data_IF_089143280555
#
_entry.id   IF_089143280555
#
_cell.length_a   1.000
_cell.length_b   1.000
_cell.length_c   1.000
_cell.angle_alpha   90.00
_cell.angle_beta   90.00
_cell.angle_gamma   90.00
#
_symmetry.space_group_name_H-M   'P 1'
#
loop_
_entity.id
_entity.type
_entity.pdbx_description
1 polymer ?
#
# COMPACT_ATOMS: atom_id res chain seq x y z
N UNK A 1 20.69 11.35 9.82
CA UNK A 1 21.61 11.34 8.91
C UNK A 1 20.93 10.52 7.59
N UNK A 2 20.71 9.41 7.37
CA UNK A 2 19.93 8.42 6.54
C UNK A 2 19.02 9.28 5.57
N UNK A 3 18.17 10.25 6.03
CA UNK A 3 17.36 10.95 4.89
C UNK A 3 18.17 12.41 4.58
N UNK A 4 19.10 12.58 5.10
CA UNK A 4 20.13 13.41 3.82
C UNK A 4 20.65 12.40 2.41
N UNK A 5 20.65 11.51 2.63
CA UNK A 5 20.56 10.78 1.46
C UNK A 5 19.50 11.28 -0.06
N UNK A 6 18.21 11.96 0.30
CA UNK A 6 17.59 12.15 -0.58
C UNK A 6 17.58 13.56 -0.91
N UNK A 7 18.07 14.14 0.08
CA UNK A 7 18.19 15.79 -0.53
C UNK A 7 19.72 15.97 -1.64
N UNK A 8 20.56 15.02 -1.82
CA UNK A 8 20.57 15.38 -3.48
C UNK A 8 20.46 15.40 -4.62
N UNK A 9 19.31 13.75 -4.14
CA UNK A 9 18.16 13.60 -5.28
C UNK A 9 16.99 14.60 -6.00
N UNK A 10 16.79 15.25 -4.69
CA UNK A 10 15.47 16.12 -4.47
C UNK A 10 15.92 17.24 -5.02
N UNK A 11 17.19 17.58 -4.86
CA UNK A 11 17.75 19.15 -5.64
C UNK A 11 17.94 18.91 -6.87
N UNK A 12 18.57 17.27 -7.38
CA UNK A 12 18.79 17.20 -8.09
C UNK A 12 17.22 17.11 -9.41
N UNK A 13 16.17 16.41 -8.78
CA UNK A 13 15.16 16.28 -9.74
C UNK A 13 14.49 17.52 -9.79
N UNK A 14 14.52 18.73 -8.53
CA UNK A 14 14.31 20.42 -8.75
C UNK A 14 14.70 20.64 -9.63
N UNK A 15 15.95 20.79 -10.15
CA UNK A 15 16.77 21.13 -11.18
C UNK A 15 16.50 20.90 -12.58
N UNK A 16 16.19 19.67 -12.69
CA UNK A 16 15.97 19.19 -13.92
C UNK A 16 14.26 18.84 -14.50
N UNK A 17 13.62 18.79 -13.34
CA UNK A 17 12.28 18.77 -13.63
C UNK A 17 11.92 20.12 -14.83
N UNK A 18 12.34 21.28 -14.78
CA UNK A 18 11.94 22.56 -15.43
C UNK A 18 12.13 22.09 -16.81
N UNK A 19 13.71 21.88 -17.09
CA UNK A 19 14.24 21.23 -18.49
C UNK A 19 13.93 19.97 -19.13
N UNK A 20 13.10 18.55 -18.41
CA UNK A 20 12.61 17.73 -19.17
C UNK A 20 11.36 17.44 -18.82
N UNK A 21 10.44 18.20 -18.19
CA UNK A 21 8.86 18.44 -17.94
C UNK A 21 8.63 19.38 -18.54
N UNK A 22 7.68 18.81 -19.86
CA UNK A 22 6.96 19.85 -20.42
C UNK A 22 5.35 20.12 -19.85
N UNK A 23 5.30 21.23 -19.58
CA UNK A 23 4.08 22.05 -18.82
C UNK A 23 2.87 21.48 -19.25
N UNK A 24 2.18 20.96 -17.96
CA UNK A 24 0.81 20.00 -18.97
C UNK A 24 0.17 21.51 -18.82
N UNK A 25 -0.76 21.21 -19.78
CA UNK A 25 -2.27 22.19 -20.17
C UNK A 25 -3.29 22.74 -19.11
N UNK A 26 -2.36 24.14 -18.62
CA UNK A 26 -3.43 24.81 -17.76
C UNK A 26 -4.91 24.89 -17.81
N UNK A 27 -5.73 23.88 -17.18
CA UNK A 27 -7.00 23.55 -17.52
C UNK A 27 -7.72 25.06 -16.30
N UNK A 28 -8.55 25.84 -17.01
CA UNK A 28 -9.51 26.63 -15.88
C UNK A 28 -10.57 25.64 -15.17
N UNK A 29 -10.61 25.75 -13.67
CA UNK A 29 -11.04 25.43 -12.84
C UNK A 29 -10.96 26.03 -11.46
N UNK A 30 -12.11 26.06 -10.58
CA UNK A 30 -11.96 26.44 -9.02
C UNK A 30 -11.27 25.39 -8.60
N UNK A 31 -10.38 25.70 -7.70
CA UNK A 31 -9.53 24.81 -6.99
C UNK A 31 -10.54 24.78 -5.08
N UNK A 32 -11.31 23.44 -5.12
CA UNK A 32 -11.78 23.61 -4.07
C UNK A 32 -10.82 23.58 -2.63
N UNK A 33 -10.43 24.56 -2.21
CA UNK A 33 -9.19 24.77 -1.49
C UNK A 33 -10.02 24.22 0.21
N UNK A 34 -11.27 24.10 0.11
CA UNK A 34 -11.81 23.88 1.78
C UNK A 34 -11.93 22.48 2.02
N UNK A 35 -12.36 21.29 0.21
CA UNK A 35 -12.03 20.25 0.19
C UNK A 35 -10.79 19.63 0.41
N UNK A 36 -9.88 20.27 0.12
CA UNK A 36 -8.46 19.54 0.06
C UNK A 36 -8.20 19.79 1.55
N UNK A 37 -8.36 21.11 2.23
CA UNK A 37 -7.76 21.44 3.47
C UNK A 37 -8.50 20.16 4.65
N UNK A 38 -10.12 19.95 4.09
CA UNK A 38 -10.70 18.86 5.30
C UNK A 38 -10.05 17.37 4.65
N UNK A 39 -10.22 17.33 3.88
CA UNK A 39 -9.46 15.89 3.27
C UNK A 39 -8.32 15.52 3.50
N UNK A 40 -7.15 16.67 3.85
CA UNK A 40 -5.72 16.52 3.93
C UNK A 40 -5.54 16.22 5.79
N UNK A 41 -6.38 17.15 6.23
CA UNK A 41 -6.32 16.89 7.66
C UNK A 41 -7.03 15.80 8.18
N UNK A 42 -8.98 15.49 7.62
CA UNK A 42 -9.08 14.73 7.66
C UNK A 42 -8.29 13.00 7.85
N UNK A 43 -7.56 12.88 6.62
CA UNK A 43 -6.44 11.74 6.35
C UNK A 43 -5.28 11.71 7.11
N UNK A 44 -4.50 13.34 7.32
CA UNK A 44 -3.65 13.39 8.90
C UNK A 44 -4.19 12.91 10.10
N UNK A 45 -5.11 13.21 10.46
CA UNK A 45 -5.94 12.66 11.62
C UNK A 45 -6.23 11.02 11.96
N UNK A 46 -6.55 10.84 10.49
CA UNK A 46 -6.76 9.22 10.32
C UNK A 46 -5.45 8.23 10.35
N UNK A 47 -4.52 8.88 9.70
CA UNK A 47 -3.43 8.51 10.06
C UNK A 47 -2.69 8.25 11.28
N UNK A 48 -2.93 9.51 11.98
CA UNK A 48 -2.23 9.78 13.25
C UNK A 48 -3.04 8.93 14.13
N UNK A 49 -4.00 8.76 13.66
CA UNK A 49 -4.91 7.82 15.07
C UNK A 49 -4.88 6.89 15.09
N UNK A 50 -4.05 6.10 14.02
CA UNK A 50 -3.96 4.44 13.77
C UNK A 50 -2.37 4.24 14.55
N UNK A 51 -1.69 5.30 14.12
CA UNK A 51 -0.09 4.99 14.73
C UNK A 51 0.06 5.78 16.29
N UNK A 52 -1.11 6.24 16.57
CA UNK A 52 -1.23 6.36 18.48
C UNK A 52 -1.60 5.43 18.85
N UNK A 53 -2.41 4.73 17.88
CA UNK A 53 -3.21 3.52 18.95
C UNK A 53 -2.23 2.68 18.85
N UNK A 54 -1.66 2.46 17.91
CA UNK A 54 -0.04 1.32 18.39
C UNK A 54 0.31 1.51 19.10
N UNK A 55 0.87 3.13 19.21
CA UNK A 55 1.65 3.22 20.55
C UNK A 55 1.24 3.84 22.36
N UNK A 56 0.33 3.85 22.22
CA UNK A 56 -0.34 4.61 23.58
C UNK A 56 -1.70 3.58 23.58
N UNK A 57 -2.46 2.54 22.96
CA UNK A 57 -3.88 2.34 23.19
C UNK A 57 -4.71 3.03 22.66
N UNK A 58 -5.71 2.54 22.33
CA UNK A 58 -7.15 2.39 21.04
C UNK A 58 -7.85 3.18 22.63
N UNK A 59 -7.44 2.91 23.89
CA UNK A 59 -8.53 3.99 24.60
C UNK A 59 -7.57 5.43 24.66
N UNK A 60 -6.69 5.81 24.41
CA UNK A 60 -5.81 6.94 24.95
C UNK A 60 -6.90 7.93 24.05
N UNK A 61 -7.09 9.36 25.27
CA UNK A 61 -8.23 10.29 24.79
C UNK A 61 -7.75 11.11 23.70
N UNK A 62 -6.12 11.18 23.17
CA UNK A 62 -5.92 11.54 22.07
C UNK A 62 -6.00 10.65 20.70
N UNK A 63 -6.39 9.53 21.05
CA UNK A 63 -6.56 9.06 20.08
C UNK A 63 -7.70 8.91 19.33
N UNK A 64 -8.24 8.81 20.85
CA UNK A 64 -10.21 8.51 20.31
C UNK A 64 -10.60 10.27 19.30
N UNK A 65 -9.68 11.41 20.46
CA UNK A 65 -10.20 12.51 19.82
C UNK A 65 -9.26 12.96 18.08
N UNK A 66 -8.47 11.87 17.57
CA UNK A 66 -7.77 11.70 16.68
C UNK A 66 -9.04 11.20 15.39
N UNK A 67 -9.73 10.26 15.84
CA UNK A 67 -10.56 9.43 15.33
C UNK A 67 -12.02 10.46 15.02
N UNK A 68 -12.17 10.92 16.05
CA UNK A 68 -13.20 11.69 15.87
C UNK A 68 -13.58 12.83 14.76
N UNK A 69 -11.90 13.09 15.09
CA UNK A 69 -11.84 14.54 13.81
C UNK A 69 -11.55 13.90 12.74
N UNK A 70 -10.85 12.64 12.84
CA UNK A 70 -10.90 12.19 11.03
C UNK A 70 -12.10 12.29 10.78
N UNK A 71 -13.17 11.79 11.43
CA UNK A 71 -14.40 10.86 10.99
C UNK A 71 -15.27 12.51 10.70
N UNK A 72 -15.17 13.73 11.56
CA UNK A 72 -16.28 14.69 11.34
C UNK A 72 -15.50 15.62 10.31
N UNK A 73 -14.06 15.78 9.55
CA UNK A 73 -13.48 16.49 8.40
C UNK A 73 -13.69 15.29 7.47
N UNK A 74 -13.84 14.16 7.55
CA UNK A 74 -13.73 13.29 6.09
C UNK A 74 -15.72 13.11 5.81
N UNK A 75 -16.40 13.43 6.86
CA UNK A 75 -17.65 13.53 6.75
C UNK A 75 -18.14 14.79 5.81
N UNK A 76 -17.80 16.09 6.90
CA UNK A 76 -17.79 17.39 5.67
C UNK A 76 -16.86 17.58 4.69
N UNK A 77 -15.54 16.74 4.36
CA UNK A 77 -15.40 16.84 3.32
C UNK A 77 -16.51 16.17 2.14
N UNK A 78 -16.65 15.37 2.32
CA UNK A 78 -17.59 14.10 1.57
C UNK A 78 -19.28 15.05 1.58
N UNK A 79 -19.78 15.73 2.48
CA UNK A 79 -20.79 16.56 2.35
C UNK A 79 -19.98 18.04 1.80
N UNK A 80 -19.24 18.39 1.58
CA UNK A 80 -18.57 19.52 0.88
C UNK A 80 -18.61 18.99 -0.92
N UNK A 81 -17.88 18.03 -1.37
CA UNK A 81 -17.95 17.42 -2.50
C UNK A 81 -19.09 16.87 -2.96
N UNK A 82 -20.02 16.83 -2.65
CA UNK A 82 -21.10 16.44 -3.01
C UNK A 82 -22.11 17.86 -3.06
N UNK A 83 -21.72 19.26 -3.21
CA UNK A 83 -21.75 20.42 -3.55
C UNK A 83 -21.90 20.94 -4.47
N UNK A 84 -19.78 20.60 -4.42
CA UNK A 84 -19.31 21.84 -5.28
C UNK A 84 -19.29 21.20 -6.99
N UNK A 85 -19.38 22.15 -7.65
CA UNK A 85 -19.50 21.90 -9.36
C UNK A 85 -18.57 20.88 -9.60
N UNK A 86 -17.39 21.31 -9.24
CA UNK A 86 -15.97 20.66 -9.57
C UNK A 86 -14.86 19.95 -8.64
N UNK A 87 -15.91 18.76 -7.79
CA UNK A 87 -15.31 17.61 -6.89
C UNK A 87 -13.86 17.02 -7.13
N UNK A 88 -12.89 17.55 -5.81
CA UNK A 88 -11.83 16.44 -6.35
C UNK A 88 -11.91 15.43 -6.49
N UNK A 89 -12.83 14.20 -5.67
CA UNK A 89 -13.11 13.25 -6.12
C UNK A 89 -14.74 12.94 -6.79
N UNK A 90 -14.44 12.86 -7.97
CA UNK A 90 -15.75 12.62 -8.22
C UNK A 90 -16.59 11.16 -7.74
N UNK A 91 -17.86 11.60 -7.62
CA UNK A 91 -18.69 9.90 -6.69
C UNK A 91 -18.82 8.96 -7.88
N UNK A 92 -19.00 9.41 -9.22
CA UNK A 92 -18.49 8.45 -10.14
C UNK A 92 -17.93 7.53 -10.23
N UNK A 93 -16.33 7.63 -9.71
CA UNK A 93 -14.98 7.20 -9.77
C UNK A 93 -15.78 5.84 -9.35
N UNK A 94 -16.24 5.78 -7.90
CA UNK A 94 -16.79 5.10 -7.32
C UNK A 94 -17.62 3.66 -8.01
N UNK A 95 -17.97 4.09 -8.30
CA UNK A 95 -19.31 3.27 -9.00
C UNK A 95 -18.73 2.17 -9.91
N UNK A 96 -17.72 2.51 -10.76
CA UNK A 96 -16.74 1.60 -11.53
C UNK A 96 -16.70 0.26 -10.58
N UNK A 97 -16.63 -0.71 -10.43
CA UNK A 97 -16.49 -1.87 -9.43
C UNK A 97 -15.23 -2.07 -9.83
N UNK A 98 -14.41 -2.39 -10.74
CA UNK A 98 -12.74 -2.73 -11.15
C UNK A 98 -12.40 -1.41 -10.53
N UNK A 99 -12.64 -0.29 -10.64
CA UNK A 99 -12.15 0.77 -9.58
C UNK A 99 -12.39 0.98 -8.16
N UNK A 100 -13.20 0.70 -7.76
CA UNK A 100 -13.37 0.63 -6.72
C UNK A 100 -12.89 -0.92 -5.71
N UNK A 101 -12.59 -2.35 -6.77
CA UNK A 101 -11.86 -2.95 -6.32
C UNK A 101 -11.18 -3.17 -6.24
N UNK A 102 -9.86 -2.19 -6.95
CA UNK A 102 -8.39 -1.77 -7.10
C UNK A 102 -8.42 -1.11 -5.93
N UNK A 103 -9.15 -0.72 -5.87
CA UNK A 103 -8.78 0.67 -4.16
C UNK A 103 -8.78 -0.52 -3.17
N UNK A 104 -9.74 -1.36 -3.31
CA UNK A 104 -9.53 -2.10 -2.19
C UNK A 104 -8.75 -3.39 -2.04
N UNK A 105 -8.26 -3.75 -3.15
CA UNK A 105 -7.50 -4.60 -3.59
C UNK A 105 -5.92 -3.71 -2.67
N UNK A 106 -5.56 -2.67 -3.30
CA UNK A 106 -4.46 -1.97 -2.67
C UNK A 106 -4.55 -1.48 -1.57
N UNK A 107 -5.44 -1.63 -1.04
CA UNK A 107 -5.57 -1.14 0.77
C UNK A 107 -5.34 -2.32 1.71
N UNK A 108 -5.78 -3.09 0.82
CA UNK A 108 -5.18 -4.62 1.92
C UNK A 108 -4.42 -5.12 1.54
N UNK A 109 -3.74 -5.14 0.29
CA UNK A 109 -1.80 -5.26 0.03
C UNK A 109 -1.13 -4.21 0.85
N UNK A 110 -1.26 -3.53 0.52
CA UNK A 110 -0.82 -2.30 1.49
C UNK A 110 -0.63 -2.21 3.05
N UNK A 111 -1.89 -2.73 3.47
CA UNK A 111 -2.27 -3.21 4.89
C UNK A 111 -0.93 -4.75 5.54
N UNK A 112 -0.75 -5.66 4.36
CA UNK A 112 0.06 -6.60 4.62
C UNK A 112 1.32 -6.32 4.03
N UNK A 113 1.88 -5.36 3.48
CA UNK A 113 3.07 -4.94 3.15
C UNK A 113 3.54 -4.40 4.29
N UNK A 114 3.13 -2.84 4.98
CA UNK A 114 3.51 -2.63 5.89
C UNK A 114 4.07 -3.31 7.19
N UNK A 115 2.59 -3.96 7.29
CA UNK A 115 2.76 -5.26 7.93
C UNK A 115 4.25 -6.10 8.19
N UNK A 116 4.78 -6.68 7.04
CA UNK A 116 5.53 -7.55 6.96
C UNK A 116 6.98 -6.73 7.11
N UNK A 117 6.81 -5.83 6.02
CA UNK A 117 8.15 -5.18 6.22
C UNK A 117 8.60 -4.70 7.79
N UNK A 118 7.52 -3.90 9.18
CA UNK A 118 7.58 -4.14 9.83
C UNK A 118 8.41 -4.86 11.11
N UNK A 119 7.56 -6.13 11.10
CA UNK A 119 7.92 -7.37 11.91
C UNK A 119 8.83 -7.88 11.24
N UNK A 120 9.28 -7.67 9.98
CA UNK A 120 10.91 -8.58 9.23
C UNK A 120 11.60 -7.87 9.44
N UNK A 121 11.60 -6.60 8.96
CA UNK A 121 12.91 -5.78 10.18
C UNK A 121 13.17 -5.69 11.19
N UNK A 122 11.80 -5.96 12.31
CA UNK A 122 12.10 -6.27 14.11
C UNK A 122 12.82 -7.76 14.21
N UNK A 123 12.70 -8.61 13.22
CA UNK A 123 12.58 -9.94 13.12
C UNK A 123 14.55 -9.95 12.96
N UNK A 124 14.93 -9.14 11.67
CA UNK A 124 16.30 -8.88 11.71
C UNK A 124 16.94 -8.19 12.71
N UNK A 125 16.69 -7.35 13.32
CA UNK A 125 17.17 -6.26 14.24
C UNK A 125 17.35 -6.95 15.64
N UNK A 126 16.06 -7.41 15.89
CA UNK A 126 16.30 -7.82 17.70
C UNK A 126 16.51 -9.13 17.48
N UNK A 127 16.04 -9.97 16.70
CA UNK A 127 16.08 -11.63 16.61
C UNK A 127 17.57 -12.60 16.32
N UNK A 128 17.58 -11.61 15.06
CA UNK A 128 18.85 -12.10 14.35
C UNK A 128 20.72 -11.37 14.36
N UNK A 129 20.27 -9.96 15.54
CA UNK A 129 21.15 -9.19 15.83
C UNK A 129 21.29 -8.41 14.33
N UNK A 130 21.21 -8.20 13.43
CA UNK A 130 21.84 -7.71 11.97
C UNK A 130 21.72 -6.05 12.47
N UNK A 131 22.51 -5.82 12.31
CA UNK A 131 23.08 -4.56 12.15
C UNK A 131 21.70 -3.70 11.19
N UNK A 132 21.56 -2.59 11.10
CA UNK A 132 20.54 -1.65 10.22
C UNK A 132 20.90 -1.64 8.63
N UNK A 133 22.12 -1.60 8.55
CA UNK A 133 22.88 -1.40 7.59
C UNK A 133 22.28 -3.14 6.39
N UNK A 134 22.93 -4.01 7.26
CA UNK A 134 22.47 -5.44 7.02
C UNK A 134 21.51 -5.79 6.68
N UNK A 135 20.85 -5.36 7.27
CA UNK A 135 19.00 -5.73 7.42
C UNK A 135 18.87 -4.37 5.96
N UNK A 136 19.23 -3.33 5.54
CA UNK A 136 18.93 -2.76 4.94
C UNK A 136 19.56 -3.61 3.46
N UNK A 137 20.88 -3.79 3.41
CA UNK A 137 21.14 -5.02 2.04
C UNK A 137 20.22 -6.03 2.16
N UNK A 138 19.57 -7.24 3.39
CA UNK A 138 19.12 -8.26 2.96
C UNK A 138 17.73 -7.80 2.42
N UNK A 139 17.33 -6.24 2.38
CA UNK A 139 16.18 -5.97 1.79
C UNK A 139 15.81 -5.50 -0.32
N UNK A 140 16.83 -5.39 -0.31
CA UNK A 140 17.56 -5.45 -1.90
C UNK A 140 17.25 -6.11 -2.45
N UNK A 141 17.31 -7.47 -2.45
CA UNK A 141 16.74 -8.43 -3.54
C UNK A 141 15.05 -8.57 -3.50
N UNK A 142 14.47 -7.73 -2.68
CA UNK A 142 13.07 -7.49 -2.74
C UNK A 142 13.11 -6.37 -3.83
N UNK A 143 13.80 -5.54 -3.74
CA UNK A 143 13.65 -4.59 -4.89
C UNK A 143 13.56 -4.59 -6.15
N UNK A 144 14.61 -5.58 -6.75
CA UNK A 144 14.75 -6.10 -7.60
C UNK A 144 13.36 -7.08 -8.16
N UNK A 145 12.82 -7.64 -7.15
CA UNK A 145 11.94 -8.87 -7.38
C UNK A 145 10.60 -7.83 -7.94
N UNK A 146 10.51 -7.03 -7.25
CA UNK A 146 8.95 -5.83 -7.84
C UNK A 146 9.69 -5.60 -8.84
N UNK A 147 10.88 -4.85 -9.43
CA UNK A 147 11.25 -3.96 -10.48
C UNK A 147 10.87 -5.45 -11.46
N UNK A 148 11.75 -6.48 -11.74
CA UNK A 148 11.24 -7.26 -12.52
C UNK A 148 9.77 -7.82 -12.80
N UNK A 149 9.13 -7.87 -11.66
CA UNK A 149 7.60 -8.24 -11.63
C UNK A 149 6.84 -7.18 -12.32
N UNK A 150 7.07 -6.08 -11.73
CA UNK A 150 6.14 -4.74 -12.30
C UNK A 150 6.46 -4.49 -14.07
N UNK A 151 7.80 -4.53 -14.43
CA UNK A 151 8.14 -4.25 -15.86
C UNK A 151 7.28 -5.94 -16.75
N UNK A 152 7.43 -7.16 -15.82
CA UNK A 152 6.90 -8.05 -16.65
C UNK A 152 5.38 -7.96 -16.63
N UNK A 153 4.79 -7.79 -15.93
CA UNK A 153 3.33 -7.18 -15.97
C UNK A 153 2.79 -6.22 -16.59
N UNK A 154 3.92 -5.27 -16.39
CA UNK A 154 3.71 -3.93 -17.56
C UNK A 154 3.48 -4.29 -18.75
N UNK A 155 4.40 -5.18 -19.38
CA UNK A 155 4.55 -5.52 -20.71
C UNK A 155 3.23 -6.65 -21.38
N UNK A 156 3.19 -7.73 -20.36
CA UNK A 156 2.23 -8.91 -20.34
C UNK A 156 0.86 -8.73 -20.38
N UNK A 157 0.52 -7.32 -19.40
CA UNK A 157 -0.84 -7.44 -19.21
C UNK A 157 -1.80 -6.66 -20.42
N UNK A 158 -0.80 -6.14 -20.95
CA UNK A 158 -1.32 -5.83 -22.30
C UNK A 158 -2.22 -6.98 -23.66
N UNK A 159 -1.52 -8.16 -23.31
CA UNK A 159 -2.19 -9.12 -23.78
C UNK A 159 -3.07 -9.79 -23.06
N UNK A 160 -2.93 -10.50 -22.00
CA UNK A 160 -3.78 -11.29 -20.53
C UNK A 160 -4.76 -10.39 -20.05
N UNK A 161 -4.67 -9.05 -20.50
CA UNK A 161 -5.91 -8.18 -19.29
C UNK A 161 -4.70 -8.10 -17.73
N UNK A 162 -5.50 -7.21 -16.82
CA UNK A 162 -5.34 -6.66 -16.00
C UNK A 162 -5.21 -8.23 -14.56
N UNK A 163 -6.40 -8.84 -14.85
CA UNK A 163 -7.31 -9.07 -13.91
C UNK A 163 -6.53 -10.81 -13.64
N UNK A 164 -5.68 -11.61 -14.25
CA UNK A 164 -4.91 -12.78 -14.25
C UNK A 164 -3.50 -11.93 -13.02
N UNK A 165 -3.11 -11.03 -13.77
CA UNK A 165 -2.13 -10.88 -13.28
C UNK A 165 -2.41 -10.03 -11.75
N UNK A 166 -3.47 -9.72 -11.42
CA UNK A 166 -3.66 -9.20 -10.14
C UNK A 166 -4.06 -10.75 -8.60
N UNK A 167 -4.66 -11.51 -9.95
CA UNK A 167 -5.16 -12.73 -8.90
C UNK A 167 -4.05 -13.64 -8.60
N UNK A 168 -3.08 -13.75 -9.52
CA UNK A 168 -1.08 -14.42 -9.21
C UNK A 168 -0.98 -13.29 -8.67
N UNK A 169 -1.01 -12.20 -8.89
CA UNK A 169 -0.26 -11.43 -7.83
C UNK A 169 -0.12 -11.29 -6.07
N UNK A 170 -1.73 -11.06 -5.75
CA UNK A 170 -2.11 -11.88 -4.79
C UNK A 170 -2.23 -13.04 -4.03
N UNK A 171 -1.77 -13.76 -4.99
CA UNK A 171 -1.65 -15.78 -4.33
C UNK A 171 -0.25 -15.39 -4.20
N UNK A 172 0.75 -15.13 -5.18
CA UNK A 172 1.96 -14.83 -4.42
C UNK A 172 2.10 -14.45 -3.41
N UNK A 173 1.80 -12.97 -3.14
CA UNK A 173 1.47 -12.03 -1.62
C UNK A 173 1.01 -12.78 -0.46
N UNK A 174 -0.28 -13.87 -0.48
CA UNK A 174 -0.46 -14.58 0.39
C UNK A 174 0.44 -15.85 0.46
N UNK A 175 0.84 -16.50 -0.28
CA UNK A 175 1.91 -17.61 -0.54
C UNK A 175 3.05 -17.02 0.37
N UNK A 176 3.79 -15.96 -0.24
CA UNK A 176 4.86 -15.37 0.69
C UNK A 176 4.56 -15.14 2.62
N UNK A 177 3.56 -14.36 2.65
CA UNK A 177 3.33 -14.23 4.17
C UNK A 177 2.83 -15.55 4.77
N UNK A 178 1.99 -16.64 3.88
CA UNK A 178 2.04 -17.93 4.72
C UNK A 178 3.26 -18.74 4.31
N UNK A 179 4.35 -17.93 4.53
CA UNK A 179 5.55 -18.66 4.31
C UNK A 179 6.14 -18.02 5.64
N UNK A 180 5.93 -17.09 5.74
CA UNK A 180 7.26 -16.09 6.48
C UNK A 180 6.08 -16.32 7.52
N UNK A 181 4.88 -17.03 8.42
CA UNK A 181 4.67 -17.43 9.14
C UNK A 181 4.73 -18.90 9.49
N UNK A 182 5.68 -19.49 9.29
CA UNK A 182 6.67 -20.39 9.04
C UNK A 182 7.79 -20.53 9.74
N UNK A 183 8.16 -19.38 9.76
CA UNK A 183 9.62 -18.55 10.31
C UNK A 183 9.66 -19.11 11.52
N UNK A 184 10.78 -19.86 11.44
CA UNK A 184 11.54 -20.47 13.21
C UNK A 184 12.54 -20.15 13.52
N UNK A 185 12.89 -19.66 15.02
CA UNK A 185 14.28 -19.18 15.43
C UNK A 185 15.96 -19.71 14.96
N UNK A 186 15.28 -21.09 14.19
CA UNK A 186 16.59 -21.40 13.49
C UNK A 186 16.90 -21.83 12.48
N UNK A 187 15.69 -20.59 11.44
CA UNK A 187 15.43 -20.44 10.19
C UNK A 187 16.57 -19.82 9.41
N UNK A 188 17.40 -20.28 8.63
CA UNK A 188 18.66 -19.47 7.94
C UNK A 188 18.31 -18.42 6.99
N UNK A 189 18.76 -17.64 7.35
CA UNK A 189 18.69 -16.27 6.18
C UNK A 189 17.91 -16.50 4.85
N UNK A 190 18.17 -17.23 3.97
CA UNK A 190 17.83 -17.97 2.85
C UNK A 190 16.31 -18.25 2.59
N UNK A 191 16.35 -19.02 3.55
CA UNK A 191 14.68 -19.46 3.60
C UNK A 191 13.32 -19.26 4.73
N UNK A 192 14.64 -18.21 5.47
CA UNK A 192 13.39 -17.68 6.56
C UNK A 192 12.77 -15.97 6.06
N UNK A 193 13.79 -15.48 5.66
CA UNK A 193 14.09 -13.89 5.08
C UNK A 193 13.80 -13.70 3.34
N UNK A 194 14.88 -14.24 3.04
CA UNK A 194 14.91 -14.05 1.08
C UNK A 194 13.90 -15.11 0.78
N UNK A 195 13.32 -16.15 0.73
CA UNK A 195 12.42 -16.64 0.34
C UNK A 195 10.98 -16.13 0.01
N UNK A 196 10.62 -15.51 1.16
CA UNK A 196 9.33 -15.46 1.31
C UNK A 196 8.94 -13.71 0.70
N UNK A 197 10.54 -12.75 0.87
CA UNK A 197 9.96 -11.61 0.99
C UNK A 197 10.41 -11.68 -1.01
N UNK A 198 10.99 -12.66 -1.74
CA UNK A 198 11.14 -12.63 -3.17
C UNK A 198 9.45 -12.92 -3.52
N UNK A 199 8.74 -13.88 -2.99
CA UNK A 199 7.62 -14.00 -3.55
C UNK A 199 7.05 -12.86 -3.23
N UNK A 200 6.45 -12.21 -1.83
CA UNK A 200 5.85 -11.01 -1.15
C UNK A 200 6.12 -10.12 -2.89
N UNK A 201 7.79 -9.83 -2.90
CA UNK A 201 7.92 -8.71 -3.87
C UNK A 201 7.58 -9.28 -5.47
N UNK A 202 7.38 -10.38 -5.64
CA UNK A 202 7.07 -10.69 -7.09
C UNK A 202 5.70 -10.11 -7.26
N UNK A 203 4.53 -10.76 -5.96
CA UNK A 203 3.70 -10.07 -6.12
C UNK A 203 2.78 -8.78 -6.25
N UNK A 204 3.76 -8.34 -5.44
CA UNK A 204 4.07 -6.46 -5.35
C UNK A 204 3.53 -5.78 -6.58
N UNK A 205 5.10 -6.33 -7.03
CA UNK A 205 4.93 -5.64 -8.62
C UNK A 205 4.00 -6.05 -9.50
N UNK A 206 3.29 -7.02 -9.70
CA UNK A 206 2.34 -8.39 -10.32
C UNK A 206 1.05 -7.12 -10.08
N UNK A 207 1.11 -6.51 -8.42
CA UNK A 207 -0.32 -5.71 -8.17
C UNK A 207 -0.57 -4.49 -8.90
N UNK A 208 1.03 -3.97 -8.22
CA UNK A 208 0.79 -2.73 -8.57
C UNK A 208 0.34 -1.81 -9.62
N UNK A 209 1.08 -2.15 -10.63
CA UNK A 209 1.20 -1.90 -12.57
C UNK A 209 -0.06 -1.99 -13.37
N UNK A 210 -0.88 -3.26 -12.64
CA UNK A 210 -2.30 -3.71 -13.24
C UNK A 210 -3.13 -3.12 -12.38
N UNK A 211 -3.34 -3.21 -11.21
CA UNK A 211 -4.21 -1.60 -10.30
C UNK A 211 -4.22 -0.36 -10.83
N UNK A 212 -2.81 0.03 -10.67
CA UNK A 212 -2.73 1.47 -11.10
C UNK A 212 -3.64 1.44 -12.68
N UNK A 213 -3.54 0.86 -13.43
CA UNK A 213 -3.75 1.11 -14.83
C UNK A 213 -5.18 0.62 -14.65
N UNK A 214 -5.71 -0.47 -14.00
CA UNK A 214 -7.40 -0.41 -13.45
C UNK A 214 -8.01 0.71 -13.06
N UNK A 215 -7.23 1.62 -12.09
CA UNK A 215 -7.76 2.64 -11.38
C UNK A 215 -7.70 3.68 -12.96
N UNK A 216 -6.63 3.58 -13.52
CA UNK A 216 -6.74 5.16 -14.57
C UNK A 216 -7.63 4.58 -15.82
N UNK A 217 -8.16 3.64 -16.12
CA UNK A 217 -8.31 2.89 -17.34
C UNK A 217 -10.44 3.62 -17.55
N UNK A 218 -10.70 4.41 -18.42
CA UNK A 218 -11.83 4.78 -18.90
C UNK A 218 -11.99 6.06 -17.75
N UNK A 219 -10.99 6.36 -16.94
CA UNK A 219 -11.22 7.73 -16.99
C UNK A 219 -10.49 8.70 -17.43
N UNK A 220 -11.62 9.87 -17.35
CA UNK A 220 -11.41 11.30 -18.70
C UNK A 220 -9.61 11.70 -18.07
N UNK A 221 -8.90 12.18 -19.02
CA UNK A 221 -7.55 12.75 -18.94
C UNK A 221 -7.68 13.58 -17.69
N UNK A 222 -8.50 14.25 -17.31
CA UNK A 222 -9.00 15.53 -16.19
C UNK A 222 -8.70 14.81 -14.98
N UNK A 223 -9.54 13.79 -15.00
CA UNK A 223 -10.41 12.90 -13.89
C UNK A 223 -9.32 11.96 -13.03
N UNK A 224 -8.05 11.68 -14.26
CA UNK A 224 -6.80 10.72 -14.32
C UNK A 224 -6.02 10.99 -12.36
N UNK A 225 -5.58 12.23 -12.29
CA UNK A 225 -5.05 12.85 -11.04
C UNK A 225 -5.94 12.64 -10.05
N UNK A 226 -6.98 12.19 -9.58
CA UNK A 226 -8.10 12.07 -9.01
C UNK A 226 -8.05 10.69 -8.68
N UNK A 227 -8.24 9.59 -9.59
CA UNK A 227 -8.43 8.44 -9.53
C UNK A 227 -6.98 7.79 -9.21
N UNK A 228 -5.70 8.36 -9.38
CA UNK A 228 -4.71 7.87 -8.92
C UNK A 228 -4.53 8.68 -7.67
N UNK A 229 -4.84 9.73 -7.03
CA UNK A 229 -4.96 10.17 -5.91
C UNK A 229 -5.03 9.44 -4.65
N UNK A 230 -7.03 8.44 -5.26
CA UNK A 230 -7.18 7.93 -4.15
C UNK A 230 -6.80 6.38 -4.29
N UNK A 231 -5.42 6.32 -5.32
CA UNK A 231 -5.21 5.04 -4.80
C UNK A 231 -4.09 4.97 -4.45
N UNK A 232 -3.34 6.06 -3.99
CA UNK A 232 -1.94 6.33 -3.14
C UNK A 232 -2.80 6.93 -1.60
N UNK A 233 -3.49 7.54 -1.90
CA UNK A 233 -4.58 7.43 -0.52
C UNK A 233 -5.27 5.97 -0.11
N UNK A 234 -5.45 5.28 -0.94
CA UNK A 234 -5.88 3.74 -0.35
C UNK A 234 -4.85 2.89 0.23
N UNK A 235 -3.79 2.99 -0.86
CA UNK A 235 -2.06 2.51 -0.04
C UNK A 235 -2.06 3.16 1.21
N UNK A 236 -1.79 4.36 1.47
CA UNK A 236 -1.35 4.61 3.06
C UNK A 236 -2.40 4.80 4.30
N UNK A 237 -3.57 4.56 3.63
CA UNK A 237 -4.93 4.45 4.63
C UNK A 237 -4.91 2.91 4.68
N UNK A 238 -4.74 1.59 4.05
CA UNK A 238 -4.23 0.68 4.20
C UNK A 238 -3.01 0.20 5.05
N UNK A 239 -2.01 1.22 4.68
CA UNK A 239 -0.86 0.79 5.42
C UNK A 239 -0.77 0.85 6.80
N UNK A 240 -0.91 1.86 6.99
CA UNK A 240 -1.24 2.51 8.80
C UNK A 240 -2.30 1.54 9.63
N UNK A 241 -4.02 1.54 8.59
CA UNK A 241 -4.62 0.47 9.07
C UNK A 241 -4.14 -0.68 9.65
N UNK A 242 -3.69 -1.37 8.40
CA UNK A 242 -2.85 -2.83 8.73
C UNK A 242 -1.82 -2.63 9.89
N UNK A 243 -0.48 -1.96 9.93
CA UNK A 243 0.39 -1.85 10.60
C UNK A 243 0.04 -2.02 12.18
N UNK A 244 -1.19 -0.64 12.55
CA UNK A 244 -1.87 -0.33 13.57
C UNK A 244 -2.74 -1.70 14.33
N UNK A 245 -3.61 -2.27 13.56
CA UNK A 245 -3.98 -3.78 14.03
C UNK A 245 -2.97 -4.89 14.72
N UNK A 246 -1.92 -4.50 13.39
CA UNK A 246 -0.72 -5.56 13.79
C UNK A 246 0.11 -5.62 14.81
N UNK A 247 0.35 -3.94 14.77
CA UNK A 247 0.85 -4.00 16.23
C UNK A 247 0.19 -3.94 17.17
N UNK A 248 -1.04 -3.91 17.30
CA UNK A 248 -2.15 -4.09 18.87
C UNK A 248 -1.99 -5.44 19.02
N UNK A 249 -1.94 -6.36 18.00
CA UNK A 249 -2.74 -7.88 18.19
C UNK A 249 -1.08 -8.43 18.90
N UNK A 250 -0.37 -8.10 18.04
CA UNK A 250 1.22 -8.51 18.62
C UNK A 250 1.68 -7.93 20.20
N UNK A 251 1.15 -6.70 20.50
CA UNK A 251 1.51 -6.33 21.77
C UNK A 251 0.45 -7.08 22.72
N UNK A 252 -0.74 -7.54 22.23
CA UNK A 252 -1.73 -8.11 22.78
C UNK A 252 -1.54 -9.85 23.45
N UNK A 253 -1.04 -10.15 21.83
CA UNK A 253 -0.59 -11.45 22.22
C UNK A 253 1.05 -11.86 22.85
N UNK A 254 1.97 -10.72 22.93
CA UNK A 254 2.88 -10.53 23.38
C UNK A 254 3.30 -10.17 25.30
N UNK A 255 1.82 -10.12 25.68
CA UNK A 255 1.39 -9.54 27.02
C UNK A 255 0.62 -10.81 27.54
N UNK A 256 -0.22 -11.62 26.88
CA UNK A 256 -0.64 -12.89 27.03
C UNK A 256 -0.03 -13.76 27.08
N UNK A 257 1.22 -13.87 26.20
CA UNK A 257 2.47 -14.80 26.34
C UNK A 257 3.33 -14.40 27.65
N UNK A 258 3.56 -13.35 27.90
CA UNK A 258 4.55 -12.98 29.02
C UNK A 258 3.64 -13.09 30.56
N UNK A 259 2.38 -12.54 30.64
CA UNK A 259 1.51 -13.27 31.65
C UNK A 259 1.25 -15.26 31.97
N UNK A 260 1.55 -15.60 30.74
CA UNK A 260 2.28 -17.09 30.74
C UNK A 260 3.31 -17.38 31.46
N UNK A 261 4.38 -16.74 30.94
CA UNK A 261 5.90 -17.33 30.63
C UNK A 261 6.35 -16.43 32.42
N UNK A 262 5.63 -15.46 32.87
CA UNK A 262 6.48 -14.31 34.43
C UNK A 262 6.02 -15.86 35.06
N UNK A 263 5.10 -16.68 35.37
CA UNK A 263 5.00 -17.46 36.42
C UNK A 263 6.32 -18.72 36.52
N UNK A 264 6.15 -18.94 35.43
CA UNK A 264 7.22 -20.15 34.93
C UNK A 264 8.73 -19.46 35.23
N UNK A 265 8.88 -18.52 34.82
CA UNK A 265 10.24 -17.60 34.75
C UNK A 265 10.57 -17.59 36.77
N UNK A 266 9.14 -16.90 37.18
CA UNK A 266 9.42 -16.46 38.47
C UNK A 266 9.69 -18.15 39.82
N UNK A 267 9.49 -19.30 38.89
CA UNK A 267 9.84 -19.99 39.90
C UNK A 267 11.12 -21.45 39.68
N UNK A 268 12.01 -20.50 38.38
CA UNK A 268 13.41 -21.43 37.65
C UNK A 268 14.57 -19.58 37.46
N UNK A 269 13.60 -18.80 37.84
CA UNK A 269 14.95 -17.70 37.63
C UNK A 269 15.90 -17.25 38.77
N UNK A 270 17.19 -17.16 38.90
CA UNK A 270 18.22 -16.73 39.96
C UNK A 270 18.31 -15.52 40.00
N UNK A 271 18.75 -15.21 41.46
CA UNK A 271 18.88 -13.58 41.64
C UNK A 271 18.82 -12.48 41.27
N UNK A 272 20.37 -13.21 40.27
CA UNK A 272 20.43 -12.18 39.08
C UNK A 272 19.68 -11.72 38.19
N UNK A 273 18.72 -12.60 37.55
CA UNK A 273 17.40 -12.51 36.68
C UNK A 273 16.13 -11.63 37.19
N UNK A 274 16.06 -11.63 38.60
CA UNK A 274 14.78 -11.36 39.40
C UNK A 274 15.10 -9.83 39.51
N UNK A 275 16.45 -9.84 39.60
CA UNK A 275 17.42 -8.01 39.98
C UNK A 275 17.37 -7.38 38.39
N UNK A 276 17.38 -7.90 37.62
CA UNK A 276 17.11 -7.52 36.18
C UNK A 276 15.73 -7.40 35.63
N UNK A 277 15.13 -8.28 36.05
CA UNK A 277 13.77 -7.87 35.63
C UNK A 277 12.60 -6.76 36.34
N UNK A 278 13.49 -6.46 37.90
CA UNK A 278 12.81 -5.84 38.87
C UNK A 278 13.42 -4.11 38.12
N UNK A 279 14.22 -4.41 37.53
CA UNK A 279 14.94 -2.59 37.09
C UNK A 279 14.46 -2.41 35.54
N UNK A 280 14.42 -3.11 34.79
CA UNK A 280 14.32 -3.54 33.09
C UNK A 280 12.47 -2.92 32.45
N UNK A 281 11.66 -4.67 33.71
CA UNK A 281 10.91 -5.23 33.43
C UNK A 281 10.83 -5.98 32.25
N UNK A 282 12.34 -6.63 31.88
CA UNK A 282 12.38 -7.43 30.71
C UNK A 282 12.69 -8.51 30.75
N UNK A 283 12.53 -9.46 30.23
CA UNK A 283 12.32 -11.11 30.34
C UNK A 283 13.87 -11.34 29.60
N UNK A 284 15.04 -12.58 30.13
CA UNK A 284 16.15 -12.64 29.91
C UNK A 284 15.53 -13.74 28.69
N UNK A 285 15.95 -13.85 27.92
CA UNK A 285 16.65 -15.00 26.95
C UNK A 285 16.86 -16.32 27.57
N UNK A 286 16.08 -16.75 27.29
CA UNK A 286 15.50 -17.23 26.18
C UNK A 286 13.66 -17.35 26.01
N UNK A 287 13.24 -16.90 27.01
CA UNK A 287 11.83 -16.50 27.30
C UNK A 287 11.37 -15.50 26.33
N UNK A 288 12.30 -13.96 26.32
CA UNK A 288 12.08 -13.03 25.20
C UNK A 288 11.79 -13.64 24.23
N UNK A 289 13.05 -14.36 23.38
CA UNK A 289 12.74 -14.77 21.98
C UNK A 289 11.26 -15.43 21.41
N UNK A 290 11.04 -16.13 22.57
CA UNK A 290 10.05 -16.97 21.93
C UNK A 290 8.60 -16.16 22.57
N UNK A 291 8.88 -15.19 23.38
CA UNK A 291 7.53 -14.14 23.31
C UNK A 291 7.47 -13.34 22.38
N UNK A 292 8.34 -12.89 21.60
CA UNK A 292 8.59 -12.21 20.06
C UNK A 292 8.36 -12.83 18.55
N UNK A 293 8.84 -14.17 18.86
CA UNK A 293 8.37 -15.38 18.10
C UNK A 293 7.46 -15.46 17.42
N UNK A 294 6.33 -15.73 18.80
CA UNK A 294 5.12 -15.68 19.19
C UNK A 294 4.19 -14.66 18.35
N UNK A 295 4.64 -13.55 19.20
CA UNK A 295 4.01 -12.34 18.17
C UNK A 295 4.10 -12.02 17.31
N UNK A 296 5.25 -12.70 16.66
CA UNK A 296 5.49 -11.89 14.79
C UNK A 296 4.85 -13.31 14.45
N UNK A 297 4.56 -14.46 15.06
CA UNK A 297 3.76 -15.23 14.11
C UNK A 297 2.37 -15.06 13.99
N UNK A 298 1.99 -14.59 15.36
CA UNK A 298 -0.19 -14.10 15.16
C UNK A 298 0.14 -13.16 14.48
N UNK A 299 1.36 -11.81 14.68
CA UNK A 299 0.84 -10.64 13.31
C UNK A 299 0.81 -11.29 12.07
N UNK A 300 1.74 -11.78 11.52
CA UNK A 300 1.57 -12.62 10.32
C UNK A 300 0.88 -13.21 9.35
N UNK A 301 0.17 -14.18 10.83
CA UNK A 301 -1.50 -14.41 10.39
C UNK A 301 -2.94 -13.40 10.05
N UNK A 302 -2.64 -11.99 10.80
CA UNK A 302 -3.45 -11.37 10.56
C UNK A 302 -3.42 -10.63 9.28
N UNK A 303 -1.64 -10.43 8.79
CA UNK A 303 -0.96 -10.55 7.52
C UNK A 303 -1.82 -11.39 6.33
N UNK A 304 -1.60 -12.41 6.60
CA UNK A 304 -2.38 -13.17 5.81
C UNK A 304 -3.94 -13.16 5.75
N UNK A 305 -5.09 -12.56 6.66
CA UNK A 305 -5.93 -12.16 6.67
C UNK A 305 -5.89 -10.90 5.43
N UNK A 306 -5.33 -10.05 5.58
CA UNK A 306 -5.21 -9.48 4.54
C UNK A 306 -5.24 -9.83 3.47
N UNK A 307 -3.67 -10.33 3.21
CA UNK A 307 -3.84 -11.27 1.65
C UNK A 307 -4.74 -11.54 1.25
N UNK A 308 -5.78 -12.56 2.17
CA UNK A 308 -6.86 -13.13 1.67
C UNK A 308 -7.47 -12.44 1.06
N UNK A 309 -8.28 -11.55 1.83
CA UNK A 309 -9.38 -10.59 1.66
C UNK A 309 -8.50 -10.09 0.29
N UNK A 310 -7.53 -9.63 0.43
CA UNK A 310 -7.12 -9.02 -1.42
C UNK A 310 -7.29 -10.20 -2.53
N UNK A 311 -7.64 -11.25 -2.47
CA UNK A 311 -7.30 -12.82 -3.29
C UNK A 311 -9.34 -12.29 -3.70
N UNK A 312 -9.73 -12.41 -2.49
CA UNK A 312 -11.18 -12.29 -2.78
C UNK A 312 -11.62 -11.09 -3.39
N UNK A 313 -10.97 -9.80 -3.16
CA UNK A 313 -11.28 -8.48 -3.83
C UNK A 313 -10.92 -8.76 -5.50
N UNK A 314 -9.77 -9.59 -5.65
CA UNK A 314 -9.02 -9.76 -7.12
C UNK A 314 -9.93 -10.63 -7.84
N UNK A 315 -10.64 -11.81 -7.03
CA UNK A 315 -11.03 -12.82 -7.77
C UNK A 315 -12.90 -12.52 -7.80
N UNK A 316 -13.66 -11.69 -7.15
CA UNK A 316 -15.06 -11.87 -6.86
C UNK A 316 -15.49 -10.45 -6.90
N UNK A 317 -14.89 -9.22 -7.07
CA UNK A 317 -14.87 -7.58 -7.32
C UNK A 317 -14.38 -7.49 -8.36
N UNK A 318 -13.04 -7.63 -9.50
CA UNK A 318 -12.56 -7.20 -10.27
C UNK A 318 -13.06 -8.60 -11.70
N UNK A 319 -13.40 -7.80 -12.32
CA UNK A 319 -14.40 -8.23 -13.41
C UNK A 319 -13.62 -7.76 -14.78
N UNK A 320 -12.85 -7.99 -14.74
CA UNK A 320 -11.57 -6.78 -16.46
C UNK A 320 -12.48 -8.04 -17.34
N UNK A 321 -13.16 -7.43 -18.11
CA UNK A 321 -13.45 -7.77 -19.67
C UNK A 321 -12.23 -8.09 -20.51
N UNK A 322 -11.74 -8.48 -21.62
CA UNK A 322 -10.43 -8.20 -22.30
C UNK A 322 -11.23 -7.31 -23.29
N UNK A 323 -10.20 -5.76 -23.59
CA UNK A 323 -10.28 -4.65 -24.33
C UNK A 323 -10.33 -5.69 -25.56
N UNK A 324 -11.89 -4.78 -26.28
CA UNK A 324 -12.03 -5.89 -27.58
C UNK A 324 -10.74 -5.21 -28.57
N UNK A 325 -10.17 -6.30 -29.21
CA UNK A 325 -9.11 -5.65 -30.04
C UNK A 325 -9.31 -4.57 -30.97
N UNK A 326 -8.37 -3.78 -30.48
CA UNK A 326 -8.03 -2.07 -31.22
C UNK A 326 -9.39 -2.29 -32.81
N UNK A 327 -10.18 -1.53 -32.95
CA UNK A 327 -10.97 -1.15 -33.97
C UNK A 327 -9.66 -0.66 -34.87
N UNK A 328 -9.02 -1.13 -36.36
CA UNK A 328 -8.50 -0.11 -36.70
C UNK A 328 -8.58 1.34 -37.14
N UNK A 329 -7.52 1.99 -36.53
CA UNK A 329 -7.54 3.15 -36.51
C UNK A 329 -8.20 3.60 -38.19
N UNK A 330 -8.62 3.83 -38.17
CA UNK A 330 -9.54 4.67 -39.70
C UNK A 330 -8.12 5.61 -39.75
N UNK A 331 -7.53 5.34 -41.15
CA UNK A 331 -6.44 6.46 -41.68
C UNK A 331 -7.35 8.37 -41.56
N UNK A 332 -6.95 8.47 -40.93
CA UNK A 332 -7.49 10.29 -41.23
C UNK A 332 -7.53 10.42 -42.70
N UNK A 333 -9.21 10.82 -42.86
CA UNK A 333 -9.37 11.16 -43.99
C UNK A 333 -8.19 12.11 -44.74
N UNK A 334 -7.78 11.66 -45.99
CA UNK A 334 -7.16 12.56 -47.15
C UNK A 334 -8.07 13.38 -47.26
N UNK A 335 -8.34 14.40 -47.07
CA UNK A 335 -8.74 15.77 -47.41
C UNK A 335 -8.60 15.63 -49.11
N UNK A 336 -9.37 15.46 -50.04
CA UNK A 336 -9.10 14.95 -51.32
C UNK A 336 -9.38 16.50 -51.60
N UNK A 337 -8.03 17.22 -51.95
CA UNK A 337 -8.41 18.47 -52.05
C UNK A 337 -8.86 18.89 -54.34
N UNK A 338 -9.79 17.61 -54.88
CA UNK A 338 -10.04 17.85 -56.09
C UNK A 338 -12.17 17.57 -55.96
N UNK A 339 -12.45 18.80 -55.74
CA UNK A 339 -14.01 18.71 -55.99
C UNK A 339 -14.18 19.55 -57.64
N UNK A 340 -14.55 18.73 -58.08
CA UNK A 340 -15.36 19.28 -60.09
C UNK A 340 -15.98 20.62 -59.45
N UNK A 341 -15.43 21.34 -60.04
CA UNK A 341 -15.59 22.94 -60.79
C UNK A 341 -16.70 22.48 -61.82
N UNK A 342 -18.22 22.60 -60.93
CA UNK A 342 -19.52 23.10 -62.22
C UNK A 342 -19.44 24.37 -62.78
N UNK A 343 -19.66 24.75 -63.98
CA UNK A 343 -19.79 26.20 -64.57
C UNK A 343 -21.17 26.31 -64.36
N UNK A 344 -21.30 27.34 -63.51
CA UNK A 344 -22.78 28.14 -63.22
C UNK A 344 -23.18 28.51 -65.44
N UNK A 345 -23.75 27.94 -65.80
CA UNK A 345 -23.92 28.63 -67.08
C UNK A 345 -25.78 29.38 -66.44
N UNK A 346 -26.10 30.97 -66.79
CA UNK A 346 -26.98 31.46 -67.13
C UNK A 346 -26.54 32.53 -67.72
N UNK A 347 -27.32 32.46 -69.21
CA UNK A 347 -27.52 33.55 -69.85
C UNK A 347 -28.72 34.17 -70.10
N UNK A 348 -29.31 35.29 -69.59
CA UNK A 348 -30.66 36.04 -70.58
C UNK A 348 -30.56 37.42 -69.35
#
# INVERSE_FOLDING_TARGET
>A
WVLFVNVPIGIAIALLAPLYINESERHPGRFDLTGACTATAGMVSLVYGFIRASDHGWTDAVTVTAFGLAIVLLAAFLANERRVPQPITPPHLFRDRNRSGAYGLILCVAATMFGIFFFLTLFAQDILGYSPLRAGFAFLPISVAIIAAAQFAARTQLRFGAKPFLMAGSLLVVAGVAWATRISVHSSYADGILGPTLLFGLGMGSIFVPATLTVVSRVAPHETGAATGMLNTSQQVGGSLGLSILVTVYGTASRHETARQVPAFLRQATPQELARFRADGTLPAPYSSEVLAHGIATAFQLGLVFAALAVVIAVFVIRVHRLPASAPVSPAGHVNPAGPISPSGDGA
#
